data_IF_566015295571
#
_entry.id   IF_566015295571
#
_cell.length_a   1.000
_cell.length_b   1.000
_cell.length_c   1.000
_cell.angle_alpha   90.00
_cell.angle_beta   90.00
_cell.angle_gamma   90.00
#
_symmetry.space_group_name_H-M   'P 1'
#
loop_
_entity.id
_entity.type
_entity.pdbx_description
1 polymer ?
#
# COMPACT_ATOMS: atom_id res chain seq x y z
N UNK A 1 24.09 -16.05 27.90
CA UNK A 1 23.91 -15.32 26.58
C UNK A 1 22.60 -15.00 26.55
N UNK A 2 22.44 -13.37 26.88
CA UNK A 2 21.76 -12.58 26.20
C UNK A 2 21.18 -12.95 24.74
N UNK A 3 20.23 -13.60 23.96
CA UNK A 3 20.11 -13.34 22.53
C UNK A 3 19.48 -11.84 22.97
N UNK A 4 19.63 -11.05 22.65
CA UNK A 4 19.39 -9.70 22.27
C UNK A 4 18.27 -9.94 20.91
N UNK A 5 17.73 -9.99 20.68
CA UNK A 5 16.06 -9.90 19.83
C UNK A 5 16.69 -8.71 19.03
N UNK A 6 17.42 -8.75 17.80
CA UNK A 6 17.43 -7.99 16.54
C UNK A 6 16.13 -7.38 16.78
N UNK A 7 15.39 -5.78 17.15
CA UNK A 7 14.42 -5.51 16.44
C UNK A 7 14.38 -5.70 14.72
N UNK A 8 13.66 -7.28 14.55
CA UNK A 8 13.75 -6.73 12.92
C UNK A 8 12.67 -6.10 12.61
N UNK A 9 13.50 -5.26 12.10
CA UNK A 9 12.24 -3.91 11.52
C UNK A 9 12.41 -4.64 10.19
N UNK A 10 10.37 -5.38 10.94
CA UNK A 10 9.55 -5.77 9.52
C UNK A 10 9.35 -5.28 7.70
N UNK A 11 10.09 -3.19 7.68
CA UNK A 11 10.26 -2.48 6.76
C UNK A 11 8.40 -1.80 6.46
N UNK A 12 8.22 -2.09 7.40
CA UNK A 12 6.50 -1.36 7.77
C UNK A 12 6.07 -1.29 8.92
N UNK A 13 4.96 -0.26 8.52
CA UNK A 13 4.16 -0.01 10.01
C UNK A 13 2.81 0.25 9.16
N UNK A 14 1.91 -0.44 9.85
CA UNK A 14 0.23 -0.36 10.07
C UNK A 14 0.32 1.21 10.64
N UNK A 15 -0.88 2.30 10.54
CA UNK A 15 -1.42 2.90 11.03
C UNK A 15 -2.89 2.93 11.31
N UNK A 16 -3.16 3.07 12.71
CA UNK A 16 -4.61 2.92 13.07
C UNK A 16 -5.30 3.98 13.21
N UNK A 17 -6.34 4.25 12.20
CA UNK A 17 -7.00 5.95 11.56
C UNK A 17 -8.54 5.49 12.24
N UNK A 18 -9.22 6.57 12.03
CA UNK A 18 -10.55 6.48 11.91
C UNK A 18 -10.56 6.54 10.60
N UNK A 19 -12.27 5.26 10.46
CA UNK A 19 -12.67 5.39 9.11
C UNK A 19 -13.30 6.77 8.47
N UNK A 20 -13.12 7.41 7.45
CA UNK A 20 -13.72 8.47 6.82
C UNK A 20 -15.32 8.13 7.29
N UNK A 21 -16.23 9.09 6.56
CA UNK A 21 -17.68 9.12 6.70
C UNK A 21 -17.80 8.88 5.46
N UNK A 22 -19.38 8.43 5.72
CA UNK A 22 -19.72 8.18 3.85
C UNK A 22 -19.76 9.18 2.61
N UNK A 23 -20.05 10.38 3.50
CA UNK A 23 -19.98 11.66 2.52
C UNK A 23 -18.93 12.03 2.24
N UNK A 24 -17.87 11.88 2.67
CA UNK A 24 -16.38 11.95 2.11
C UNK A 24 -16.16 10.75 1.03
N UNK A 25 -16.67 9.94 1.18
CA UNK A 25 -16.39 9.04 0.37
C UNK A 25 -16.94 8.80 -0.73
N UNK A 26 -18.44 9.02 -0.98
CA UNK A 26 -19.04 9.58 -2.10
C UNK A 26 -18.61 10.48 -2.52
N UNK A 27 -18.49 11.85 -2.03
CA UNK A 27 -18.06 13.22 -2.61
C UNK A 27 -16.48 12.50 -3.37
N UNK A 28 -15.97 11.54 -2.80
CA UNK A 28 -14.09 11.20 -3.54
C UNK A 28 -14.36 10.22 -4.67
N UNK A 29 -15.54 9.14 -4.53
CA UNK A 29 -15.98 8.13 -5.49
C UNK A 29 -16.53 9.10 -7.05
N UNK A 30 -17.27 10.15 -6.17
CA UNK A 30 -17.67 11.21 -7.68
C UNK A 30 -16.58 11.46 -8.76
N UNK A 31 -15.19 11.71 -7.97
CA UNK A 31 -14.19 11.95 -8.90
C UNK A 31 -13.56 10.88 -9.85
N UNK A 32 -13.96 9.99 -9.64
CA UNK A 32 -13.52 8.61 -10.39
C UNK A 32 -14.23 7.90 -11.49
N UNK A 33 -14.03 8.00 -12.55
CA UNK A 33 -14.85 7.24 -13.75
C UNK A 33 -15.71 6.09 -13.25
N UNK A 34 -16.60 5.78 -13.06
CA UNK A 34 -16.95 4.68 -12.58
C UNK A 34 -17.57 3.69 -13.49
N UNK A 35 -17.43 3.89 -15.20
CA UNK A 35 -17.29 2.76 -16.31
C UNK A 35 -15.42 1.96 -16.12
N UNK A 36 -14.96 3.10 -15.86
CA UNK A 36 -13.34 2.88 -15.87
C UNK A 36 -13.12 1.58 -14.75
N UNK A 37 -13.80 1.73 -13.38
CA UNK A 37 -13.68 0.92 -12.53
C UNK A 37 -14.27 -0.31 -12.46
N UNK A 38 -15.65 0.15 -13.34
CA UNK A 38 -15.96 -1.37 -13.63
C UNK A 38 -15.34 -2.61 -14.35
N UNK A 39 -14.94 -2.00 -15.97
CA UNK A 39 -14.16 -2.30 -16.46
C UNK A 39 -12.64 -2.97 -16.17
N UNK A 40 -12.15 -2.41 -14.98
CA UNK A 40 -10.78 -2.54 -14.28
C UNK A 40 -11.08 -3.48 -13.38
N UNK A 41 -12.36 -3.68 -12.48
CA UNK A 41 -12.69 -4.93 -11.97
C UNK A 41 -12.91 -6.19 -13.03
N UNK A 42 -13.25 -6.20 -14.13
CA UNK A 42 -13.89 -6.80 -14.75
C UNK A 42 -12.86 -7.62 -15.67
N UNK A 43 -11.24 -7.20 -15.36
CA UNK A 43 -9.84 -7.21 -16.42
C UNK A 43 -9.08 -8.11 -15.68
N UNK A 44 -8.29 -8.69 -16.12
CA UNK A 44 -6.96 -9.04 -15.26
C UNK A 44 -6.03 -8.40 -16.50
N UNK A 45 -4.99 -8.09 -14.96
CA UNK A 45 -3.50 -7.73 -15.36
C UNK A 45 -2.47 -8.43 -14.47
N UNK A 46 -1.07 -8.43 -15.30
CA UNK A 46 -0.06 -9.00 -14.64
C UNK A 46 0.77 -7.94 -13.96
N UNK A 47 0.30 -6.78 -13.81
CA UNK A 47 1.00 -5.96 -12.80
C UNK A 47 0.47 -5.69 -11.49
N UNK A 48 -0.64 -6.79 -10.89
CA UNK A 48 -1.11 -6.75 -9.43
C UNK A 48 -2.00 -5.38 -9.42
N UNK A 49 -1.68 -4.60 -9.53
CA UNK A 49 -2.80 -2.94 -9.65
C UNK A 49 -3.06 -2.24 -10.60
N UNK A 50 -3.66 -1.13 -11.02
CA UNK A 50 -3.86 -0.13 -12.19
C UNK A 50 -4.09 1.22 -11.26
N UNK A 51 -4.11 2.11 -11.65
CA UNK A 51 -4.32 3.13 -11.59
C UNK A 51 -5.67 3.58 -11.73
N UNK A 52 -6.71 4.46 -11.04
CA UNK A 52 -7.90 5.01 -11.49
C UNK A 52 -8.00 6.59 -11.61
N UNK A 53 -6.71 7.04 -11.01
CA UNK A 53 -6.26 8.68 -11.28
C UNK A 53 -6.25 9.49 -9.96
N UNK A 54 -6.34 10.48 -9.41
CA UNK A 54 -6.33 11.07 -8.63
C UNK A 54 -7.37 12.40 -8.60
N UNK A 55 -8.21 12.52 -7.26
CA UNK A 55 -8.28 13.65 -7.08
C UNK A 55 -8.85 14.52 -6.31
N UNK A 56 -9.16 16.03 -6.20
CA UNK A 56 -9.10 17.00 -5.15
C UNK A 56 -9.30 16.47 -3.51
N UNK A 57 -10.11 15.56 -3.79
CA UNK A 57 -11.05 14.99 -2.34
C UNK A 57 -10.12 14.15 -2.01
N UNK A 58 -9.84 13.09 -2.57
CA UNK A 58 -9.03 11.60 -2.72
C UNK A 58 -7.62 11.98 -1.72
N UNK A 59 -7.11 13.29 -1.67
CA UNK A 59 -5.78 13.84 -0.79
C UNK A 59 -6.28 14.17 0.28
N UNK A 60 -7.50 14.86 0.55
CA UNK A 60 -8.11 14.63 1.50
C UNK A 60 -8.43 13.16 2.86
N UNK A 61 -9.27 12.70 2.04
CA UNK A 61 -9.21 11.08 1.98
C UNK A 61 -7.87 10.34 2.45
N UNK A 62 -6.49 10.51 1.97
CA UNK A 62 -5.03 9.99 2.78
C UNK A 62 -5.29 10.35 3.86
N UNK A 63 -5.27 11.48 4.13
CA UNK A 63 -5.00 11.87 6.16
C UNK A 63 -6.40 12.19 6.75
N UNK A 64 -7.25 11.62 6.43
CA UNK A 64 -8.44 11.57 6.82
C UNK A 64 -8.65 10.65 8.36
N UNK A 65 -8.58 11.25 9.15
CA UNK A 65 -8.44 10.21 10.70
C UNK A 65 -6.54 10.00 10.61
N UNK A 66 -5.89 10.08 10.10
CA UNK A 66 -4.07 9.50 10.44
C UNK A 66 -3.35 10.82 10.43
N UNK A 67 -2.17 11.01 11.39
CA UNK A 67 -1.66 11.99 11.40
C UNK A 67 -0.42 11.29 10.21
N UNK A 68 -0.49 11.22 8.88
CA UNK A 68 0.72 11.48 8.06
C UNK A 68 1.98 12.35 8.43
N UNK A 69 2.01 13.42 8.38
CA UNK A 69 2.76 14.38 8.43
C UNK A 69 3.79 14.38 9.61
N UNK A 70 3.41 14.27 10.93
CA UNK A 70 4.19 13.80 11.62
C UNK A 70 4.60 12.24 12.43
N UNK A 71 4.36 11.27 11.49
CA UNK A 71 4.62 10.05 11.98
C UNK A 71 6.08 9.98 11.64
N UNK A 72 6.77 9.24 12.77
CA UNK A 72 8.03 8.68 12.93
C UNK A 72 8.55 8.00 12.02
N UNK A 73 7.74 7.07 11.36
CA UNK A 73 8.42 5.94 10.97
C UNK A 73 8.51 6.46 9.09
N UNK A 74 7.54 7.02 9.16
CA UNK A 74 7.38 7.63 7.64
C UNK A 74 8.47 8.57 7.68
N UNK A 75 9.23 9.37 8.41
CA UNK A 75 10.07 10.16 8.90
C UNK A 75 11.32 9.72 8.44
N UNK A 76 11.65 8.80 9.30
CA UNK A 76 12.62 7.80 9.28
C UNK A 76 12.88 7.18 7.15
N UNK A 77 12.02 7.31 6.94
CA UNK A 77 12.07 6.01 5.76
C UNK A 77 12.35 6.88 4.97
N UNK A 78 12.03 8.65 4.86
CA UNK A 78 11.74 9.54 3.44
C UNK A 78 13.27 10.45 3.71
N UNK A 79 13.77 10.23 4.96
CA UNK A 79 15.31 11.14 5.98
C UNK A 79 14.56 12.23 5.32
N UNK A 80 13.85 12.93 5.98
CA UNK A 80 13.12 14.06 5.84
C UNK A 80 11.37 14.15 6.45
N UNK A 81 11.03 15.52 6.41
CA UNK A 81 9.65 15.74 6.68
C UNK A 81 8.72 15.09 5.61
N UNK A 82 7.39 14.54 6.30
CA UNK A 82 6.88 14.40 5.00
C UNK A 82 6.44 15.47 3.86
N UNK A 83 6.10 17.05 4.43
CA UNK A 83 5.96 18.24 3.64
C UNK A 83 6.86 17.96 2.56
N UNK A 84 7.79 17.93 2.36
CA UNK A 84 9.60 18.26 2.26
C UNK A 84 9.35 16.83 1.08
N UNK A 85 8.82 15.87 1.36
CA UNK A 85 9.19 14.56 0.37
C UNK A 85 8.51 14.94 -1.12
N UNK A 86 9.36 14.83 -1.82
CA UNK A 86 9.09 14.51 -3.29
C UNK A 86 7.54 12.96 -3.91
N UNK A 87 6.98 14.01 -3.43
CA UNK A 87 5.33 12.62 -4.29
C UNK A 87 5.96 12.18 -5.48
N UNK A 88 6.18 10.68 -5.82
CA UNK A 88 5.98 10.24 -7.28
C UNK A 88 4.73 9.71 -7.75
N UNK A 89 4.00 9.62 -6.91
CA UNK A 89 2.41 8.93 -7.57
C UNK A 89 1.74 9.12 -6.01
N UNK A 90 0.71 9.52 -6.63
CA UNK A 90 -0.62 9.39 -5.81
C UNK A 90 -1.68 9.48 -6.00
N UNK A 91 -2.58 7.94 -6.25
CA UNK A 91 -3.74 7.96 -7.17
C UNK A 91 -4.78 6.93 -6.13
N UNK A 92 -5.53 7.05 -6.89
CA UNK A 92 -6.75 5.89 -6.50
C UNK A 92 -6.37 4.34 -7.22
N UNK A 93 -5.82 3.23 -6.80
CA UNK A 93 -5.54 2.21 -7.20
C UNK A 93 -6.66 1.09 -6.98
N UNK A 94 -6.78 0.58 -7.98
CA UNK A 94 -7.54 -1.04 -7.99
C UNK A 94 -6.66 -1.97 -8.43
N UNK A 95 -6.80 -2.98 -7.35
CA UNK A 95 -6.18 -4.11 -7.65
C UNK A 95 -6.54 -4.74 -8.55
N UNK A 96 -6.05 -5.53 -9.31
CA UNK A 96 -6.71 -6.62 -10.39
C UNK A 96 -6.57 -8.35 -10.19
N UNK A 97 -7.19 -8.98 -10.72
CA UNK A 97 -7.18 -10.35 -10.77
C UNK A 97 -5.82 -10.64 -11.62
N UNK A 98 -5.46 -11.32 -11.11
CA UNK A 98 -3.85 -11.86 -11.89
C UNK A 98 -4.19 -13.39 -12.87
N UNK A 99 -4.45 -13.21 -13.99
CA UNK A 99 -4.23 -14.94 -13.94
C UNK A 99 -3.33 -16.16 -13.80
N UNK A 100 -2.21 -15.21 -13.22
CA UNK A 100 -1.44 -16.45 -12.79
C UNK A 100 -0.57 -15.88 -11.57
N UNK A 101 -0.28 -16.55 -10.76
CA UNK A 101 1.04 -16.39 -9.58
C UNK A 101 1.90 -15.45 -10.10
N UNK A 102 1.92 -14.22 -9.49
CA UNK A 102 3.04 -13.16 -9.69
C UNK A 102 3.90 -13.45 -9.67
N UNK A 103 5.41 -13.42 -9.97
CA UNK A 103 6.52 -13.61 -9.38
C UNK A 103 6.64 -12.10 -8.19
N UNK A 104 7.63 -13.03 -6.78
CA UNK A 104 7.45 -12.20 -5.93
C UNK A 104 8.63 -10.60 -6.57
N UNK A 105 8.25 -9.88 -5.87
CA UNK A 105 9.24 -8.69 -6.57
C UNK A 105 9.31 -7.33 -5.42
N UNK A 106 10.81 -6.54 -5.26
CA UNK A 106 10.25 -5.19 -4.50
C UNK A 106 9.18 -4.44 -4.84
N UNK A 107 8.77 -3.72 -3.64
CA UNK A 107 7.60 -2.93 -3.98
C UNK A 107 7.93 -1.94 -4.75
N UNK A 108 9.32 -1.61 -4.80
CA UNK A 108 9.66 -0.15 -5.53
C UNK A 108 11.08 0.58 -5.06
N UNK A 109 12.15 0.31 -5.39
CA UNK A 109 13.25 0.31 -5.26
C UNK A 109 13.49 1.80 -5.19
N UNK A 110 13.94 2.63 -3.98
CA UNK A 110 14.27 3.84 -3.54
C UNK A 110 12.77 4.77 -3.20
N UNK A 111 11.94 3.88 -2.77
CA UNK A 111 10.41 4.44 -2.58
C UNK A 111 9.84 4.79 -1.57
N UNK A 112 8.96 5.01 -0.72
CA UNK A 112 7.89 4.30 0.35
C UNK A 112 6.70 4.66 -0.15
N UNK A 113 5.55 4.02 0.10
CA UNK A 113 4.69 3.58 0.07
C UNK A 113 3.51 3.73 1.58
N UNK A 114 2.21 4.46 0.89
CA UNK A 114 1.63 4.57 1.65
C UNK A 114 -0.17 4.04 1.42
N UNK A 115 -0.85 2.79 1.11
CA UNK A 115 -1.51 2.08 0.93
C UNK A 115 -2.73 2.75 2.26
N UNK A 116 -4.02 3.23 1.98
CA UNK A 116 -5.00 3.15 2.80
C UNK A 116 -6.24 2.84 2.26
N UNK A 117 -7.05 1.69 3.05
CA UNK A 117 -7.92 1.23 3.35
C UNK A 117 -9.26 2.38 3.63
N UNK A 118 -10.37 2.56 2.76
CA UNK A 118 -10.90 3.86 3.04
C UNK A 118 -12.45 3.12 3.10
N UNK A 119 -13.11 1.92 2.70
CA UNK A 119 -14.67 1.48 2.52
C UNK A 119 -14.38 0.35 2.79
N UNK A 120 -14.02 -0.04 2.51
CA UNK A 120 -13.69 -2.00 2.40
C UNK A 120 -12.36 -2.34 2.86
N UNK A 121 -12.20 -3.52 3.34
CA UNK A 121 -10.83 -4.23 3.84
C UNK A 121 -10.15 -4.73 2.75
N UNK A 122 -9.17 -4.45 2.71
CA UNK A 122 -7.72 -4.49 2.13
C UNK A 122 -7.41 -5.44 2.38
N UNK A 123 -6.92 -6.22 1.54
CA UNK A 123 -6.45 -8.09 1.76
C UNK A 123 -6.34 -8.71 0.63
N UNK A 124 -5.64 -10.08 1.03
CA UNK A 124 -5.26 -11.14 -0.64
C UNK A 124 -6.37 -11.37 -0.95
N UNK A 125 -7.28 -11.55 -0.27
CA UNK A 125 -9.01 -12.21 -1.00
C UNK A 125 -9.29 -11.03 -1.78
N UNK A 126 -9.17 -9.90 -2.26
CA UNK A 126 -9.16 -8.96 -3.05
C UNK A 126 -7.71 -7.99 -3.79
N UNK A 127 -6.83 -8.67 -3.93
CA UNK A 127 -6.04 -8.86 -4.52
C UNK A 127 -4.95 -7.55 -3.71
N UNK A 128 -4.90 -7.17 -2.67
CA UNK A 128 -3.78 -6.31 -2.16
C UNK A 128 -2.63 -7.48 -1.39
N UNK A 129 -1.44 -6.90 -1.72
CA UNK A 129 0.02 -7.96 -1.60
C UNK A 129 0.30 -8.34 -0.47
N UNK A 130 0.75 -9.57 -0.39
CA UNK A 130 1.42 -10.24 0.88
C UNK A 130 2.83 -9.22 0.80
N UNK A 131 3.32 -9.76 2.11
CA UNK A 131 4.91 -8.59 2.24
C UNK A 131 6.10 -10.22 3.25
N UNK A 132 6.86 -10.86 2.16
CA UNK A 132 7.62 -10.73 2.86
C UNK A 132 9.02 -9.97 3.79
N UNK A 133 8.23 -10.51 5.26
CA UNK A 133 8.68 -8.84 6.55
C UNK A 133 10.39 -9.22 6.66
N UNK A 134 11.11 -7.74 6.17
CA UNK A 134 12.37 -8.04 6.66
C UNK A 134 13.16 -8.27 5.20
N UNK A 135 12.69 -8.34 4.36
CA UNK A 135 12.88 -8.91 3.66
C UNK A 135 13.93 -7.61 2.62
N UNK A 136 14.16 -6.45 3.08
CA UNK A 136 14.60 -4.87 2.59
C UNK A 136 16.24 -5.53 2.99
N UNK A 137 16.51 -6.11 4.24
CA UNK A 137 18.20 -6.45 4.93
C UNK A 137 18.18 -8.17 4.44
N UNK A 138 17.21 -8.96 3.09
CA UNK A 138 17.77 -10.08 2.84
C UNK A 138 18.56 -10.46 1.82
N UNK A 139 19.31 -11.27 1.47
CA UNK A 139 19.87 -11.82 0.23
C UNK A 139 18.50 -12.78 -0.51
N UNK A 140 18.81 -13.10 -1.58
CA UNK A 140 17.89 -13.60 -2.51
C UNK A 140 17.46 -15.24 -1.90
N UNK A 141 18.52 -16.09 -1.61
CA UNK A 141 18.28 -17.42 -1.28
C UNK A 141 17.52 -17.01 0.07
N UNK A 142 17.87 -16.49 1.32
CA UNK A 142 16.92 -16.07 1.99
C UNK A 142 15.55 -15.66 1.88
N UNK A 143 15.27 -14.66 0.99
CA UNK A 143 13.86 -14.54 0.45
C UNK A 143 13.11 -15.53 0.11
N UNK A 144 13.72 -16.61 -1.10
CA UNK A 144 13.05 -17.61 -1.65
C UNK A 144 12.45 -18.57 -0.63
N UNK A 145 12.92 -18.83 0.86
CA UNK A 145 13.07 -19.65 1.63
C UNK A 145 11.77 -18.97 2.55
N UNK A 146 11.35 -17.78 2.77
CA UNK A 146 10.80 -16.92 3.68
C UNK A 146 9.05 -16.60 3.30
N UNK A 147 8.16 -17.42 3.98
CA UNK A 147 6.88 -17.28 3.62
C UNK A 147 6.48 -15.71 3.56
N UNK A 148 5.79 -15.26 2.52
CA UNK A 148 4.85 -14.02 2.58
C UNK A 148 4.10 -14.39 3.60
N UNK A 149 3.54 -12.96 4.36
CA UNK A 149 2.63 -12.74 5.25
C UNK A 149 0.82 -12.06 4.64
N UNK A 150 0.36 -12.14 4.97
CA UNK A 150 -1.11 -11.78 4.87
C UNK A 150 -1.25 -10.29 5.04
N UNK A 151 -1.52 -9.20 4.59
CA UNK A 151 -1.63 -7.82 5.33
C UNK A 151 -3.52 -7.73 5.30
N UNK A 152 -4.20 -7.22 5.84
CA UNK A 152 -5.24 -6.96 6.17
C UNK A 152 -5.17 -5.53 6.95
N UNK A 153 -5.92 -4.30 6.26
CA UNK A 153 -6.27 -3.03 6.76
C UNK A 153 -8.32 -2.63 6.63
N UNK A 154 -8.30 -2.81 7.83
CA UNK A 154 -9.73 -2.45 8.19
C UNK A 154 -9.82 -0.86 7.61
N UNK A 155 -11.08 -0.43 7.12
CA UNK A 155 -11.11 1.12 6.43
C UNK A 155 -11.04 1.95 7.61
N UNK A 156 -10.03 3.16 7.56
CA UNK A 156 -9.24 3.86 8.12
C UNK A 156 -8.02 3.73 8.63
N UNK A 157 -7.44 2.36 8.35
CA UNK A 157 -6.07 2.22 8.45
C UNK A 157 -5.12 2.08 7.22
N UNK A 158 -4.12 2.49 7.57
CA UNK A 158 -3.22 2.70 6.68
C UNK A 158 -1.77 1.74 6.62
N UNK A 159 -1.02 1.50 5.47
CA UNK A 159 0.35 0.45 5.83
C UNK A 159 1.65 1.88 5.09
N UNK A 160 2.30 2.24 5.75
CA UNK A 160 3.97 2.63 5.56
C UNK A 160 4.55 1.51 5.07
N UNK A 161 4.99 1.62 3.95
CA UNK A 161 5.78 0.68 3.45
C UNK A 161 6.89 0.61 2.64
N UNK A 162 8.22 -0.04 3.15
CA UNK A 162 9.57 0.64 2.46
C UNK A 162 9.54 -0.22 0.80
N UNK A 163 9.50 0.74 0.27
CA UNK A 163 9.56 0.31 -1.11
C UNK A 163 10.88 -1.19 -1.33
N UNK A 164 11.60 -1.26 -0.73
CA UNK A 164 12.75 -2.04 -0.78
C UNK A 164 12.44 -3.29 -0.45
N UNK A 165 11.44 -3.66 0.56
CA UNK A 165 10.34 -4.67 0.86
C UNK A 165 9.64 -5.46 -0.54
N UNK A 166 9.81 -7.10 -0.47
CA UNK A 166 9.40 -7.82 -1.09
C UNK A 166 7.91 -8.21 -1.19
N UNK A 167 6.79 -8.16 -2.11
CA UNK A 167 5.70 -8.23 -1.69
C UNK A 167 5.33 -9.11 -3.12
N UNK A 168 3.93 -9.85 -2.49
CA UNK A 168 3.43 -10.98 -3.38
C UNK A 168 2.38 -10.51 -3.71
N UNK A 169 2.08 -10.75 -4.91
CA UNK A 169 0.74 -10.33 -5.25
C UNK A 169 -0.10 -11.83 -5.31
N UNK A 170 -1.68 -11.89 -4.83
CA UNK A 170 -2.07 -13.32 -4.61
C UNK A 170 -3.17 -12.70 -6.01
N UNK A 171 -3.59 -14.10 -6.92
CA UNK A 171 -4.03 -14.42 -7.99
C UNK A 171 -5.73 -13.53 -8.18
N UNK A 172 -6.23 -13.03 -7.08
CA UNK A 172 -7.86 -12.13 -6.49
C UNK A 172 -7.11 -11.13 -6.91
N UNK A 173 -8.97 -10.56 -7.04
CA UNK A 173 -8.14 -9.00 -6.88
C UNK A 173 -9.95 -8.22 -6.86
N UNK A 174 -10.19 -6.88 -7.34
CA UNK A 174 -11.49 -6.18 -7.46
C UNK A 174 -11.02 -5.12 -5.64
N UNK A 175 -10.02 -5.27 -5.09
CA UNK A 175 -9.79 -4.61 -3.90
C UNK A 175 -9.52 -2.41 -4.23
N UNK A 176 -10.02 -2.13 -3.56
CA UNK A 176 -9.90 -0.55 -4.16
C UNK A 176 -9.17 0.72 -2.88
N UNK A 177 -8.35 1.23 -2.87
CA UNK A 177 -7.70 1.80 -1.61
C UNK A 177 -6.86 3.23 -2.68
N UNK A 178 -6.53 3.54 -1.58
CA UNK A 178 -5.42 4.65 -1.48
C UNK A 178 -4.39 4.41 -1.78
N UNK A 179 -3.29 4.92 -2.77
CA UNK A 179 -1.85 5.15 -2.63
C UNK A 179 -0.99 6.37 -2.84
N UNK A 180 -0.41 6.94 -1.81
CA UNK A 180 0.70 7.46 -2.17
C UNK A 180 2.36 6.97 -2.25
N UNK A 181 2.99 7.66 -3.10
CA UNK A 181 4.25 6.87 -3.16
C UNK A 181 5.48 7.89 -3.38
N UNK A 182 6.67 8.26 -2.38
CA UNK A 182 7.32 9.07 -2.28
C UNK A 182 8.75 8.23 -3.29
N UNK A 183 9.25 9.32 -3.57
CA UNK A 183 11.37 8.96 -3.51
C UNK A 183 11.22 9.05 -2.07
N UNK A 184 12.38 7.60 -1.71
CA UNK A 184 13.59 8.26 -0.65
C UNK A 184 14.74 9.31 -0.88
N UNK A 185 15.00 10.36 0.00
CA UNK A 185 15.99 10.78 -0.35
C UNK A 185 17.26 10.10 -0.21
#
# INVERSE_FOLDING_TARGET
>A
MSTEAIPTDPGYKILDGTPPTRDKIEAAQAEISVENLQKLQQSTSDLGFERLGWGKKINSLLHDGLDLDNDEYLKILLNGAYKDAKTYMADVVVWMQNPNQLQRVKAGRGRVFVYKAIEGVLGPQNGFFRIVEGSHLMNPNQIIKTNAKDIHLQPGQAIILDGDLVIEYPQAGGGVGLLKCFSKA
#
